data_IF_454342005146
#
_entry.id   IF_454342005146
#
_cell.length_a   1.000
_cell.length_b   1.000
_cell.length_c   1.000
_cell.angle_alpha   90.00
_cell.angle_beta   90.00
_cell.angle_gamma   90.00
#
_symmetry.space_group_name_H-M   'P 1'
#
loop_
_entity.id
_entity.type
_entity.pdbx_description
1 polymer ?
#
# COMPACT_ATOMS: atom_id res chain seq x y z
N UNK A 1 15.56 24.37 8.53
CA UNK A 1 16.28 23.96 9.47
C UNK A 1 17.46 22.64 8.61
N UNK A 2 18.63 22.92 8.80
CA UNK A 2 19.86 22.53 8.41
C UNK A 2 19.99 20.94 7.13
N UNK A 3 20.36 21.83 5.74
CA UNK A 3 20.94 20.37 5.17
C UNK A 3 22.43 20.19 5.76
N UNK A 4 22.72 18.83 6.21
CA UNK A 4 24.27 18.05 6.77
C UNK A 4 24.79 17.87 5.48
N UNK A 5 25.44 18.46 4.53
CA UNK A 5 26.61 17.92 3.46
C UNK A 5 27.43 17.19 4.16
N UNK A 6 27.44 15.91 3.97
CA UNK A 6 28.60 15.35 4.61
C UNK A 6 30.01 15.55 3.87
N UNK A 7 30.47 16.13 3.75
CA UNK A 7 31.87 15.51 2.54
C UNK A 7 32.75 14.69 2.71
N UNK A 8 32.59 13.60 2.59
CA UNK A 8 33.44 12.65 2.55
C UNK A 8 34.57 12.51 1.26
N UNK A 9 35.37 13.72 1.88
CA UNK A 9 37.04 13.71 0.80
C UNK A 9 38.00 12.93 1.35
N UNK A 10 37.80 11.14 0.99
CA UNK A 10 38.06 10.27 1.68
C UNK A 10 39.17 10.26 -0.47
N UNK A 11 40.40 10.86 0.21
CA UNK A 11 42.00 11.31 -0.85
C UNK A 11 42.56 10.50 -0.67
N UNK A 12 42.62 8.89 -0.79
CA UNK A 12 43.80 7.98 -0.73
C UNK A 12 44.83 8.51 -0.97
N UNK A 13 45.77 8.35 -1.12
CA UNK A 13 47.06 9.15 -1.67
C UNK A 13 47.49 7.49 -2.94
N UNK A 14 47.01 7.86 -3.94
CA UNK A 14 47.56 7.19 -5.35
C UNK A 14 48.80 7.18 -4.91
N UNK A 15 50.04 5.95 -4.41
CA UNK A 15 51.37 6.08 -4.28
C UNK A 15 51.66 6.22 -5.56
N UNK A 16 51.68 7.17 -6.33
CA UNK A 16 52.95 7.72 -7.51
C UNK A 16 54.12 7.15 -7.99
N UNK A 17 54.51 5.27 -7.89
CA UNK A 17 55.93 4.86 -7.84
C UNK A 17 56.52 5.81 -8.97
N UNK A 18 57.54 6.08 -8.69
CA UNK A 18 58.15 7.25 -9.44
C UNK A 18 58.55 6.28 -10.61
N UNK A 19 58.65 7.19 -11.78
CA UNK A 19 58.94 6.39 -12.99
C UNK A 19 60.81 6.26 -13.21
N UNK A 20 60.99 5.09 -12.51
CA UNK A 20 62.37 4.79 -12.83
C UNK A 20 62.33 4.25 -14.18
N UNK A 21 62.71 4.99 -15.21
CA UNK A 21 63.35 4.86 -16.45
C UNK A 21 64.37 4.24 -16.72
N UNK A 22 64.14 2.73 -16.44
CA UNK A 22 65.24 1.69 -16.54
C UNK A 22 64.39 0.61 -17.86
N UNK A 23 64.99 1.11 -18.99
CA UNK A 23 64.72 0.15 -20.30
C UNK A 23 65.50 -1.28 -19.86
N UNK A 24 64.49 -2.12 -19.55
CA UNK A 24 65.16 -3.49 -19.54
C UNK A 24 65.31 -4.06 -20.81
N UNK A 25 66.55 -3.28 -21.64
CA UNK A 25 67.35 -3.57 -22.49
C UNK A 25 68.36 -4.06 -22.17
N UNK A 26 68.50 -5.53 -22.38
CA UNK A 26 69.91 -6.42 -22.31
C UNK A 26 70.81 -5.68 -21.10
N UNK A 27 70.75 -6.75 -19.89
CA UNK A 27 71.41 -6.75 -18.86
C UNK A 27 73.31 -6.53 -19.42
N UNK A 28 73.90 -5.79 -19.48
CA UNK A 28 75.44 -5.74 -20.15
C UNK A 28 75.96 -5.66 -18.27
N UNK A 29 76.26 -6.82 -17.99
CA UNK A 29 77.50 -6.77 -16.71
C UNK A 29 78.47 -5.98 -16.98
N UNK A 30 78.64 -4.77 -16.28
CA UNK A 30 79.82 -4.18 -16.54
C UNK A 30 80.99 -4.62 -15.72
N UNK A 31 82.13 -4.32 -15.75
CA UNK A 31 83.57 -4.91 -15.15
C UNK A 31 83.87 -6.21 -14.79
N UNK A 32 83.41 -7.23 -15.79
CA UNK A 32 83.45 -8.56 -15.97
C UNK A 32 85.49 -9.01 -15.40
N UNK A 33 86.13 -7.90 -16.27
CA UNK A 33 87.16 -7.89 -15.77
C UNK A 33 87.67 -7.26 -14.42
N UNK A 34 87.20 -6.60 -13.63
CA UNK A 34 87.47 -6.15 -12.86
C UNK A 34 87.43 -7.14 -11.26
N UNK A 35 86.34 -7.75 -11.75
CA UNK A 35 86.18 -8.92 -10.44
C UNK A 35 86.96 -10.04 -10.84
N UNK A 36 87.31 -10.17 -11.74
CA UNK A 36 88.33 -11.15 -12.14
C UNK A 36 89.76 -11.03 -11.65
N UNK A 37 90.27 -9.29 -11.87
CA UNK A 37 91.84 -9.28 -10.96
C UNK A 37 91.66 -8.83 -9.65
N UNK A 38 90.42 -9.20 -9.11
CA UNK A 38 90.26 -9.16 -7.61
C UNK A 38 89.93 -10.31 -7.02
N UNK A 39 89.64 -11.75 -7.66
CA UNK A 39 89.76 -12.43 -7.01
C UNK A 39 91.29 -12.96 -7.24
N UNK A 40 91.88 -12.60 -8.28
CA UNK A 40 93.49 -13.05 -8.43
C UNK A 40 94.29 -12.52 -7.55
N UNK A 41 93.85 -11.21 -7.06
CA UNK A 41 94.64 -10.31 -6.06
C UNK A 41 94.79 -10.37 -4.81
N UNK A 42 93.30 -10.80 -4.24
CA UNK A 42 93.04 -11.27 -3.07
C UNK A 42 92.77 -12.64 -2.58
N UNK A 43 92.42 -13.35 -3.56
CA UNK A 43 91.94 -14.70 -3.08
C UNK A 43 93.15 -15.53 -3.56
N UNK A 44 93.82 -15.34 -4.31
CA UNK A 44 95.26 -16.31 -4.89
C UNK A 44 94.66 -17.04 -5.60
N UNK A 45 93.68 -17.07 -6.66
CA UNK A 45 93.37 -17.69 -7.33
C UNK A 45 93.86 -18.01 -8.58
N UNK A 46 94.36 -18.88 -9.48
CA UNK A 46 94.41 -18.92 -10.76
C UNK A 46 94.28 -18.41 -11.83
N UNK A 47 94.08 -17.77 -13.00
CA UNK A 47 93.49 -17.02 -13.49
C UNK A 47 92.60 -17.70 -14.95
N UNK A 48 92.30 -19.13 -14.65
CA UNK A 48 91.41 -19.85 -15.03
C UNK A 48 90.02 -20.35 -13.81
N UNK A 49 90.92 -20.23 -12.52
CA UNK A 49 89.84 -20.82 -12.19
C UNK A 49 88.58 -19.37 -11.91
N UNK A 50 89.41 -18.31 -11.74
CA UNK A 50 89.02 -16.65 -11.92
C UNK A 50 87.95 -16.33 -12.97
N UNK A 51 88.60 -16.64 -13.83
CA UNK A 51 87.52 -16.69 -15.05
C UNK A 51 86.10 -17.71 -14.87
N UNK A 52 86.38 -18.81 -14.27
CA UNK A 52 85.36 -19.52 -14.44
C UNK A 52 84.37 -19.48 -13.57
N UNK A 53 84.46 -19.00 -12.04
CA UNK A 53 83.71 -17.86 -11.11
C UNK A 53 83.44 -17.14 -12.22
N UNK A 54 84.00 -16.10 -12.43
CA UNK A 54 82.77 -15.36 -13.13
C UNK A 54 82.42 -15.47 -13.60
N UNK A 55 82.56 -16.06 -14.96
CA UNK A 55 81.61 -16.76 -16.02
C UNK A 55 80.09 -17.51 -15.23
N UNK A 56 80.51 -18.46 -14.00
CA UNK A 56 79.52 -19.13 -13.32
C UNK A 56 78.80 -17.89 -12.79
N UNK A 57 79.09 -17.04 -12.26
CA UNK A 57 78.65 -15.81 -11.34
C UNK A 57 77.52 -15.04 -12.86
N UNK A 58 78.02 -14.71 -13.67
CA UNK A 58 77.34 -13.84 -14.60
C UNK A 58 76.55 -14.68 -15.29
N UNK A 59 75.92 -15.91 -15.19
CA UNK A 59 75.35 -17.11 -15.63
C UNK A 59 74.14 -17.48 -14.77
N UNK A 60 74.79 -17.38 -13.17
CA UNK A 60 73.91 -17.44 -12.29
C UNK A 60 72.95 -15.69 -11.84
N UNK A 61 73.81 -14.28 -12.01
CA UNK A 61 73.07 -13.37 -12.63
C UNK A 61 72.10 -12.86 -13.04
N UNK A 62 72.32 -13.63 -14.70
CA UNK A 62 71.80 -14.04 -15.92
C UNK A 62 70.10 -14.76 -15.78
N UNK A 63 70.52 -15.53 -15.07
CA UNK A 63 69.33 -16.68 -14.11
C UNK A 63 68.66 -16.18 -13.60
N UNK A 64 69.22 -15.58 -12.74
CA UNK A 64 67.88 -14.90 -11.71
C UNK A 64 67.58 -13.61 -12.08
N UNK A 65 68.13 -13.11 -12.95
CA UNK A 65 66.92 -11.87 -13.42
C UNK A 65 66.18 -12.28 -14.65
N UNK A 66 66.74 -13.58 -15.21
CA UNK A 66 65.54 -13.79 -16.41
C UNK A 66 64.16 -14.44 -14.76
N UNK A 67 64.42 -14.97 -14.29
CA UNK A 67 63.78 -15.57 -13.51
C UNK A 67 62.81 -14.58 -12.70
N UNK A 68 63.32 -13.42 -11.94
CA UNK A 68 62.37 -12.46 -11.62
C UNK A 68 61.88 -11.36 -12.78
N UNK A 69 62.31 -11.07 -13.68
CA UNK A 69 61.90 -10.51 -14.79
C UNK A 69 60.40 -11.25 -15.34
N UNK A 70 60.18 -12.35 -15.29
CA UNK A 70 59.08 -13.27 -15.56
C UNK A 70 58.02 -13.25 -14.93
N UNK A 71 58.66 -12.80 -13.57
CA UNK A 71 57.51 -12.75 -12.68
C UNK A 71 57.08 -11.19 -12.67
N UNK A 72 57.77 -10.34 -12.83
CA UNK A 72 57.41 -8.51 -13.39
C UNK A 72 57.01 -9.16 -14.06
N UNK A 73 55.27 -7.81 -14.15
CA UNK A 73 54.57 -7.29 -15.86
C UNK A 73 55.84 -6.65 -16.13
N UNK A 74 55.41 -7.09 -17.57
CA UNK A 74 56.00 -6.20 -18.34
C UNK A 74 55.31 -4.81 -18.16
N UNK A 75 55.73 -3.82 -18.31
CA UNK A 75 55.14 -2.40 -18.24
C UNK A 75 53.97 -2.07 -19.33
N UNK A 76 54.25 -2.66 -20.99
CA UNK A 76 52.89 -2.65 -21.97
C UNK A 76 52.37 -3.57 -21.16
N UNK A 77 52.14 -4.60 -20.82
CA UNK A 77 51.30 -5.16 -20.33
C UNK A 77 50.07 -4.73 -18.94
N UNK A 78 50.93 -3.78 -18.14
CA UNK A 78 50.40 -2.89 -16.67
C UNK A 78 49.64 -2.06 -17.30
N UNK A 79 49.75 -1.56 -18.83
CA UNK A 79 49.34 -0.30 -19.33
C UNK A 79 48.31 -0.53 -20.13
N UNK A 80 48.30 -1.72 -20.86
CA UNK A 80 47.04 -2.54 -21.58
C UNK A 80 45.81 -2.62 -20.63
N UNK A 81 46.18 -3.58 -19.25
CA UNK A 81 45.40 -3.83 -18.14
C UNK A 81 44.67 -2.51 -17.89
N UNK A 82 45.43 -1.73 -17.26
CA UNK A 82 44.99 -0.25 -17.06
C UNK A 82 43.74 0.21 -17.54
N UNK A 83 44.13 0.33 -19.25
CA UNK A 83 42.94 1.07 -20.44
C UNK A 83 42.00 0.13 -20.32
N UNK A 84 42.36 -1.15 -20.19
CA UNK A 84 41.25 -2.36 -20.50
C UNK A 84 39.73 -2.03 -19.06
N UNK A 85 40.48 -2.13 -17.75
CA UNK A 85 40.45 -1.45 -16.84
C UNK A 85 39.29 -0.21 -16.58
N UNK A 86 39.78 0.43 -17.31
CA UNK A 86 39.23 1.96 -17.44
C UNK A 86 38.10 1.74 -18.13
N UNK A 87 38.38 1.44 -19.39
CA UNK A 87 37.14 0.71 -20.51
C UNK A 87 35.82 0.00 -19.64
N UNK A 88 36.37 -0.82 -19.36
CA UNK A 88 34.99 -1.62 -18.49
C UNK A 88 34.24 -0.47 -17.53
N UNK A 89 35.36 -0.06 -17.17
CA UNK A 89 34.34 0.52 -15.59
C UNK A 89 33.41 1.89 -16.44
N UNK A 90 34.10 2.21 -17.72
CA UNK A 90 33.17 3.19 -18.39
C UNK A 90 31.92 3.14 -18.80
N UNK A 91 31.85 1.49 -19.54
CA UNK A 91 31.10 0.51 -19.66
C UNK A 91 29.82 -0.02 -18.54
N UNK A 92 30.45 -0.16 -17.68
CA UNK A 92 29.58 -0.51 -16.69
C UNK A 92 29.02 0.87 -16.06
N UNK A 93 29.39 2.33 -15.83
CA UNK A 93 28.58 3.18 -15.40
C UNK A 93 27.48 3.59 -16.42
N UNK A 94 28.40 3.54 -17.74
CA UNK A 94 26.57 3.54 -18.46
C UNK A 94 25.45 2.49 -18.36
N UNK A 95 26.42 1.47 -18.52
CA UNK A 95 24.78 0.49 -18.11
C UNK A 95 24.21 1.01 -16.75
N UNK A 96 24.75 1.20 -16.23
CA UNK A 96 24.25 1.01 -14.12
C UNK A 96 23.56 2.84 -14.55
N UNK A 97 24.10 3.68 -15.39
CA UNK A 97 22.86 5.33 -15.82
C UNK A 97 22.29 4.68 -16.42
N UNK A 98 21.78 3.88 -17.45
CA UNK A 98 20.87 3.41 -17.96
C UNK A 98 19.26 2.71 -17.38
N UNK A 99 20.44 1.66 -16.42
CA UNK A 99 19.79 0.96 -15.50
C UNK A 99 19.07 1.81 -14.42
N UNK A 100 19.56 3.13 -14.03
CA UNK A 100 19.33 3.37 -12.90
C UNK A 100 18.03 4.41 -13.78
N UNK A 101 18.18 5.29 -15.01
CA UNK A 101 16.82 5.83 -15.75
C UNK A 101 15.59 5.13 -15.97
N UNK A 102 15.66 3.79 -16.29
CA UNK A 102 14.88 2.77 -16.72
C UNK A 102 13.93 2.37 -15.37
N UNK A 103 14.73 2.18 -14.45
CA UNK A 103 14.30 1.95 -13.26
C UNK A 103 13.53 3.09 -12.93
N UNK A 104 14.17 4.33 -12.64
CA UNK A 104 13.15 5.59 -12.07
C UNK A 104 11.82 5.87 -13.08
N UNK A 105 12.10 5.63 -14.42
CA UNK A 105 10.82 5.62 -15.24
C UNK A 105 10.07 4.79 -15.00
N UNK A 106 10.20 3.36 -14.82
CA UNK A 106 9.35 2.35 -14.37
C UNK A 106 8.36 2.94 -13.11
N UNK A 107 9.52 3.02 -11.86
CA UNK A 107 8.72 3.49 -10.53
C UNK A 107 7.66 4.57 -10.48
N UNK A 108 8.16 5.79 -11.72
CA UNK A 108 7.15 6.63 -12.22
C UNK A 108 6.23 6.50 -12.92
N UNK A 109 6.00 5.25 -13.72
CA UNK A 109 4.80 5.04 -14.34
C UNK A 109 4.03 4.08 -13.24
N UNK A 110 4.46 3.43 -12.98
CA UNK A 110 3.76 2.83 -11.79
C UNK A 110 3.38 3.50 -10.55
N UNK A 111 3.81 4.37 -10.29
CA UNK A 111 3.49 5.61 -8.98
C UNK A 111 2.25 6.38 -10.12
N UNK A 112 2.29 6.82 -11.08
CA UNK A 112 1.29 7.38 -11.60
C UNK A 112 -0.11 6.43 -11.76
N UNK A 113 0.29 4.96 -12.29
CA UNK A 113 -0.82 4.24 -12.09
C UNK A 113 -1.34 4.10 -11.35
N UNK A 114 -0.87 3.84 -9.74
CA UNK A 114 -0.90 3.93 -8.51
C UNK A 114 -2.44 4.95 -8.29
N UNK A 115 -1.33 5.71 -8.88
CA UNK A 115 -1.97 7.03 -8.34
C UNK A 115 -3.91 7.27 -8.84
N UNK A 116 -3.41 7.43 -10.23
CA UNK A 116 -5.03 6.92 -10.91
C UNK A 116 -6.03 6.10 -10.93
N UNK A 117 -5.30 4.63 -9.98
CA UNK A 117 -6.54 3.47 -9.83
C UNK A 117 -7.38 4.10 -8.47
N UNK A 118 -6.01 5.09 -7.35
CA UNK A 118 -6.88 5.09 -6.37
C UNK A 118 -7.77 6.27 -6.45
N UNK A 119 -7.57 7.15 -7.00
CA UNK A 119 -8.41 8.21 -7.90
C UNK A 119 -9.54 7.59 -8.08
N UNK A 120 -9.20 6.90 -9.15
CA UNK A 120 -11.13 5.88 -9.38
C UNK A 120 -11.59 5.11 -8.82
N UNK A 121 -10.68 4.32 -7.74
CA UNK A 121 -11.17 4.28 -6.61
C UNK A 121 -11.98 4.62 -5.49
N UNK A 122 -11.52 6.31 -5.13
CA UNK A 122 -12.12 7.30 -4.16
C UNK A 122 -13.27 7.62 -5.08
N UNK A 123 -13.47 8.18 -6.28
CA UNK A 123 -14.63 8.35 -7.06
C UNK A 123 -15.72 7.32 -7.08
N UNK A 124 -15.60 6.12 -7.76
CA UNK A 124 -16.08 5.10 -7.41
C UNK A 124 -17.07 4.88 -5.69
N UNK A 125 -16.36 4.82 -4.98
CA UNK A 125 -17.18 5.06 -3.57
C UNK A 125 -17.67 6.13 -2.76
N UNK A 126 -17.33 7.46 -3.49
CA UNK A 126 -18.18 8.32 -3.11
C UNK A 126 -19.25 8.50 -4.24
N UNK A 127 -19.46 7.83 -5.30
CA UNK A 127 -20.55 7.53 -5.69
C UNK A 127 -21.43 6.18 -5.14
N UNK A 128 -21.05 5.46 -5.29
CA UNK A 128 -21.65 4.58 -4.04
C UNK A 128 -22.06 4.87 -2.40
N UNK A 129 -21.54 5.77 -1.95
CA UNK A 129 -22.09 6.25 -0.45
C UNK A 129 -22.82 6.91 -1.19
N UNK A 130 -23.32 7.92 -1.89
CA UNK A 130 -24.13 8.95 -2.73
C UNK A 130 -25.73 8.39 -3.01
N UNK A 131 -25.31 6.80 -3.98
CA UNK A 131 -26.28 5.90 -4.01
C UNK A 131 -26.84 5.45 -3.33
N UNK A 132 -25.52 5.38 -1.99
CA UNK A 132 -26.96 4.01 -0.99
C UNK A 132 -27.59 4.87 0.19
N UNK A 133 -26.97 6.29 -0.08
CA UNK A 133 -27.27 6.84 0.86
C UNK A 133 -28.79 7.71 0.50
N UNK A 134 -29.15 8.20 -1.05
CA UNK A 134 -30.32 8.56 -1.92
C UNK A 134 -31.10 7.30 -1.90
N UNK A 135 -31.15 5.84 -1.88
CA UNK A 135 -31.83 4.68 -1.55
C UNK A 135 -32.37 4.21 -0.26
N UNK A 136 -31.66 4.77 1.05
CA UNK A 136 -31.82 5.04 2.40
C UNK A 136 -32.96 5.78 2.78
N UNK A 137 -32.62 7.26 2.22
CA UNK A 137 -33.71 8.27 1.84
C UNK A 137 -35.03 7.99 1.26
N UNK A 138 -34.57 7.35 0.39
CA UNK A 138 -35.86 6.92 -0.24
C UNK A 138 -36.78 5.88 0.68
N UNK A 139 -35.70 4.52 0.80
CA UNK A 139 -36.48 3.61 1.74
C UNK A 139 -37.17 4.32 2.54
N UNK A 140 -36.63 5.22 3.75
CA UNK A 140 -37.21 5.66 5.07
C UNK A 140 -38.50 6.42 3.79
N UNK A 141 -38.81 7.90 3.38
CA UNK A 141 -39.69 8.16 2.64
C UNK A 141 -40.86 6.87 2.43
N UNK A 142 -40.18 6.08 1.47
CA UNK A 142 -41.35 5.09 1.35
C UNK A 142 -41.73 4.42 2.59
N UNK A 143 -41.01 4.36 3.82
CA UNK A 143 -41.46 3.67 4.87
C UNK A 143 -42.62 4.04 5.56
N UNK A 144 -42.04 5.71 5.68
CA UNK A 144 -43.17 6.60 6.37
C UNK A 144 -44.05 6.67 5.36
N UNK A 145 -44.36 6.92 4.63
CA UNK A 145 -45.76 6.54 3.81
C UNK A 145 -46.23 5.72 3.60
N UNK A 146 -45.99 4.55 4.15
CA UNK A 146 -46.75 3.12 4.44
C UNK A 146 -47.20 3.30 5.55
N UNK A 147 -46.47 3.54 6.79
CA UNK A 147 -47.00 3.91 8.19
C UNK A 147 -48.18 4.76 8.21
N UNK A 148 -48.08 6.04 7.63
CA UNK A 148 -49.03 7.05 7.59
C UNK A 148 -50.22 6.12 6.99
N UNK A 149 -50.62 5.54 5.92
CA UNK A 149 -51.32 5.48 4.64
C UNK A 149 -52.36 4.24 5.71
N UNK A 150 -51.20 3.60 6.99
CA UNK A 150 -51.60 2.00 7.48
C UNK A 150 -52.26 3.00 8.63
N UNK A 151 -51.79 4.02 8.97
CA UNK A 151 -52.38 4.82 10.57
C UNK A 151 -53.71 5.26 9.94
N UNK A 152 -53.63 5.91 8.86
CA UNK A 152 -54.76 6.30 8.11
C UNK A 152 -55.88 5.24 8.11
N UNK A 153 -55.67 4.60 7.53
CA UNK A 153 -56.55 3.68 7.21
C UNK A 153 -57.14 3.03 8.90
N UNK A 154 -56.31 2.44 9.87
CA UNK A 154 -56.69 2.45 11.67
C UNK A 154 -57.77 3.53 11.42
N UNK A 155 -57.55 4.78 11.79
CA UNK A 155 -57.90 6.12 11.67
C UNK A 155 -59.76 5.89 11.26
N UNK A 156 -59.86 5.06 9.83
CA UNK A 156 -61.03 4.98 9.06
C UNK A 156 -61.66 4.39 10.08
N UNK A 157 -61.06 2.81 10.14
CA UNK A 157 -61.67 1.60 10.64
C UNK A 157 -61.95 2.08 11.88
N UNK A 158 -61.74 2.26 12.94
CA UNK A 158 -61.83 3.31 14.29
C UNK A 158 -63.46 4.11 14.50
N UNK A 159 -63.07 5.05 13.36
CA UNK A 159 -64.33 5.73 12.81
C UNK A 159 -65.39 4.97 13.00
N UNK A 160 -65.48 4.44 11.37
CA UNK A 160 -66.59 3.40 11.52
C UNK A 160 -67.17 2.49 12.65
N UNK A 161 -65.88 1.94 13.55
CA UNK A 161 -66.62 1.00 14.75
C UNK A 161 -67.43 2.20 15.18
N UNK A 162 -67.31 3.29 15.67
CA UNK A 162 -67.24 4.50 16.73
C UNK A 162 -68.87 4.58 15.95
N UNK A 163 -69.15 4.95 15.19
CA UNK A 163 -70.51 5.21 14.39
C UNK A 163 -71.37 3.93 14.21
N UNK A 164 -70.62 2.61 14.03
CA UNK A 164 -71.72 1.69 14.31
C UNK A 164 -72.27 1.18 15.91
N UNK A 165 -70.65 1.60 16.56
CA UNK A 165 -71.87 2.06 17.97
C UNK A 165 -72.40 2.40 18.68
N UNK A 166 -72.63 3.79 18.30
CA UNK A 166 -73.31 4.73 18.43
C UNK A 166 -74.60 4.67 18.01
N UNK A 167 -74.63 3.85 16.73
CA UNK A 167 -75.90 3.35 16.18
C UNK A 167 -76.72 2.33 16.94
N UNK A 168 -76.11 1.44 17.18
CA UNK A 168 -75.95 0.00 18.44
C UNK A 168 -77.34 0.79 19.56
N UNK A 169 -75.96 1.56 20.06
CA UNK A 169 -76.71 2.49 21.40
C UNK A 169 -77.76 3.06 21.32
N UNK A 170 -77.98 3.86 20.39
CA UNK A 170 -79.00 4.40 19.86
C UNK A 170 -80.47 3.45 20.31
N UNK A 171 -80.40 2.73 18.92
CA UNK A 171 -81.26 1.71 18.84
C UNK A 171 -81.01 0.49 20.26
N UNK A 172 -80.69 0.26 20.60
CA UNK A 172 -80.80 0.01 22.27
C UNK A 172 -82.01 0.89 23.11
N UNK A 173 -81.64 2.23 22.98
CA UNK A 173 -82.22 3.48 23.84
C UNK A 173 -83.65 3.45 23.34
N UNK A 174 -83.79 3.48 21.74
CA UNK A 174 -85.28 3.41 21.20
C UNK A 174 -85.67 2.19 21.41
N UNK A 175 -85.27 1.08 21.45
CA UNK A 175 -85.95 -0.32 22.17
C UNK A 175 -86.61 -0.05 23.49
N UNK A 176 -85.55 0.60 24.71
CA UNK A 176 -85.66 1.00 25.52
C UNK A 176 -87.28 1.71 25.83
N UNK A 177 -86.77 2.80 25.15
CA UNK A 177 -88.02 3.75 25.13
C UNK A 177 -89.68 3.42 24.70
N UNK A 178 -89.51 2.62 23.67
CA UNK A 178 -91.01 1.98 23.33
C UNK A 178 -91.58 0.83 24.01
N UNK A 179 -90.49 0.03 24.77
CA UNK A 179 -90.70 -0.52 26.11
C UNK A 179 -91.17 -0.17 26.62
N UNK A 180 -91.02 1.37 27.25
CA UNK A 180 -91.35 1.91 28.59
C UNK A 180 -92.81 2.88 28.29
N UNK A 181 -93.00 3.48 26.74
CA UNK A 181 -94.12 4.04 26.42
C UNK A 181 -95.25 2.32 26.26
N UNK A 182 -94.66 1.35 25.59
CA UNK A 182 -95.77 0.14 26.12
C UNK A 182 -95.92 -0.04 27.30
N UNK A 183 -95.11 -0.33 28.06
CA UNK A 183 -95.29 -0.69 29.73
C UNK A 183 -96.59 0.91 30.46
N UNK A 184 -96.30 1.82 29.83
CA UNK A 184 -97.23 3.34 30.39
C UNK A 184 -98.92 3.21 30.12
N UNK A 185 -98.75 2.42 28.75
CA UNK A 185 -99.68 2.25 28.08
C UNK A 185 -101.20 1.04 28.94
N UNK A 186 -99.87 -0.04 29.08
CA UNK A 186 -100.51 -0.94 29.73
C UNK A 186 -101.12 -0.62 31.06
N UNK A 187 -100.19 0.59 32.13
CA UNK A 187 -100.84 1.03 33.25
C UNK A 187 -102.18 1.55 33.04
N UNK A 188 -102.09 2.45 32.11
CA UNK A 188 -103.51 3.56 31.83
C UNK A 188 -104.77 2.09 31.13
N UNK A 189 -104.33 1.00 30.76
CA UNK A 189 -105.34 0.40 30.21
C UNK A 189 -105.87 -0.43 31.84
N UNK A 190 -105.01 -0.83 32.69
CA UNK A 190 -105.50 -1.43 33.74
C UNK A 190 -105.82 -0.22 34.63
N UNK A 191 -105.61 0.82 34.95
CA UNK A 191 -105.95 1.99 35.68
C UNK A 191 -107.75 2.13 35.61
N UNK A 192 -107.75 1.90 33.90
CA UNK A 192 -109.35 2.80 33.35
C UNK A 192 -110.04 1.48 33.30
N UNK A 193 -109.54 0.05 33.22
CA UNK A 193 -110.07 -1.18 33.87
C UNK A 193 -110.66 -1.10 35.23
N UNK A 194 -110.11 -1.02 36.21
CA UNK A 194 -110.39 -0.57 37.67
C UNK A 194 -111.43 0.21 37.92
N UNK A 195 -111.15 1.42 37.18
CA UNK A 195 -111.77 2.32 37.56
C UNK A 195 -113.40 2.06 36.77
N UNK A 196 -113.65 1.47 35.47
CA UNK A 196 -114.40 1.28 35.15
C UNK A 196 -116.00 0.15 35.94
N UNK A 197 -114.73 -0.87 36.58
CA UNK A 197 -115.50 -2.03 37.12
C UNK A 197 -115.68 -1.57 38.89
N UNK A 198 -115.16 -0.69 39.04
CA UNK A 198 -115.66 0.13 40.51
C UNK A 198 -116.71 0.78 40.06
N UNK A 199 -116.62 1.93 38.99
CA UNK A 199 -117.98 2.19 38.67
C UNK A 199 -119.33 1.53 38.11
N UNK A 200 -119.38 0.40 37.51
CA UNK A 200 -119.86 -0.87 37.31
C UNK A 200 -120.58 -1.41 38.67
N UNK A 201 -119.96 -1.37 39.71
CA UNK A 201 -120.14 -2.33 40.98
C UNK A 201 -121.03 -0.91 41.66
N UNK A 202 -120.38 0.40 41.93
CA UNK A 202 -121.44 1.29 42.27
C UNK A 202 -122.89 1.59 41.82
N UNK A 203 -122.54 0.85 40.50
CA UNK A 203 -124.05 1.57 39.68
C UNK A 203 -124.71 0.13 40.15
N UNK A 204 -124.31 -1.44 40.57
CA UNK A 204 -125.39 -2.89 41.04
C UNK A 204 -125.35 -2.44 42.17
N UNK A 205 -125.23 -1.54 42.92
CA UNK A 205 -125.16 -1.65 44.50
C UNK A 205 -126.40 -0.28 44.62
N UNK A 206 -126.17 0.91 44.07
CA UNK A 206 -127.41 1.81 44.13
C UNK A 206 -128.46 1.68 43.40
#
# INVERSE_FOLDING_TARGET
MMLRTINLTFKRPLHCSGRLLSDFETVHIQNTNKYKKLLMEQGNFTEEQSNAIVNLMSDAIKGGIAHVSQDLAKRERLTQLTYQQRVDFAKLRDQLLIADRSEFHNIQNEYERVRNDLDKLRNKLREEITKANAGFKLDLSLEKGRIREESSHHDVQIKEIDTRIDQEVNNMKMQIDSVKTQVMQWLIGVCTGTFALVLAYVRLVS
#
